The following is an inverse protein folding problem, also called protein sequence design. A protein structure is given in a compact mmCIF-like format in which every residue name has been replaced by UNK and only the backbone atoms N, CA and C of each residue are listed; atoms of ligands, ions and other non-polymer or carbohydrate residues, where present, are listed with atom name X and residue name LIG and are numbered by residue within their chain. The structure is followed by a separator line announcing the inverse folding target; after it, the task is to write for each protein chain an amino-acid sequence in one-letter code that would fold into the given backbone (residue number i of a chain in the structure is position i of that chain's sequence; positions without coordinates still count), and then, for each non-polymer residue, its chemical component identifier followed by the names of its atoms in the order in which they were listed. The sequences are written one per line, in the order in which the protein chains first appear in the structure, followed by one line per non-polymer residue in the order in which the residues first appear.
data_IF_877746173489
#
_entry.id   IF_877746173489
#
_cell.length_a   1.000
_cell.length_b   1.000
_cell.length_c   1.000
_cell.angle_alpha   90.00
_cell.angle_beta   90.00
_cell.angle_gamma   90.00
#
_symmetry.space_group_name_H-M   'P 1'
#
loop_
_entity.id
_entity.type
_entity.pdbx_description
1 polymer ?
#
# COMPACT_ATOMS: atom_id res chain seq x y z
N UNK A 1 33.06 -4.13 33.90
CA UNK A 1 32.12 -3.27 33.14
C UNK A 1 30.90 -4.53 33.59
N UNK A 2 29.75 -4.22 34.57
CA UNK A 2 28.98 -5.16 35.14
C UNK A 2 28.09 -4.49 33.98
N UNK A 3 27.25 -5.51 33.24
CA UNK A 3 25.91 -5.57 32.36
C UNK A 3 25.30 -5.26 33.16
N UNK A 4 24.09 -4.43 33.32
CA UNK A 4 23.00 -4.68 34.10
C UNK A 4 22.14 -5.60 33.32
N UNK A 5 21.52 -6.73 34.68
CA UNK A 5 20.91 -8.09 34.29
C UNK A 5 19.39 -7.62 33.29
N UNK A 6 19.09 -5.93 33.39
CA UNK A 6 17.86 -5.72 32.44
C UNK A 6 18.31 -5.60 31.12
N UNK A 7 19.46 -5.17 30.90
CA UNK A 7 19.89 -4.78 29.45
C UNK A 7 20.19 -6.43 29.18
N UNK A 8 20.75 -7.54 29.89
CA UNK A 8 20.81 -8.85 29.25
C UNK A 8 19.34 -9.23 29.14
N UNK A 9 18.49 -9.08 29.63
CA UNK A 9 17.33 -9.85 29.28
C UNK A 9 16.74 -8.92 28.38
N UNK A 10 16.60 -7.86 27.97
CA UNK A 10 15.95 -6.83 26.98
C UNK A 10 16.86 -7.02 25.34
N UNK A 11 18.20 -7.66 25.65
CA UNK A 11 19.02 -8.26 24.27
C UNK A 11 18.28 -9.65 23.90
N UNK A 12 18.23 -10.63 24.75
CA UNK A 12 17.55 -11.99 24.63
C UNK A 12 15.96 -12.04 24.03
N UNK A 13 15.22 -11.03 24.61
CA UNK A 13 13.88 -10.44 23.69
C UNK A 13 13.84 -10.33 22.60
N UNK A 14 14.68 -8.94 22.72
CA UNK A 14 14.97 -8.31 21.16
C UNK A 14 15.36 -9.37 19.76
N UNK A 15 16.47 -9.90 20.30
CA UNK A 15 16.73 -11.37 19.51
C UNK A 15 16.18 -12.13 19.51
N UNK A 16 14.93 -12.63 19.90
CA UNK A 16 14.20 -13.34 19.34
C UNK A 16 13.13 -12.94 19.25
N UNK A 17 12.59 -11.79 18.92
CA UNK A 17 11.95 -10.95 17.87
C UNK A 17 12.50 -10.28 17.13
N UNK A 18 13.60 -10.08 16.89
CA UNK A 18 14.40 -10.19 15.35
C UNK A 18 13.88 -11.46 14.63
N UNK A 19 14.44 -12.59 15.50
CA UNK A 19 14.28 -13.81 14.62
C UNK A 19 13.03 -14.43 14.33
N UNK A 20 11.92 -14.05 15.14
CA UNK A 20 10.63 -14.37 14.78
C UNK A 20 9.93 -12.98 14.04
N UNK A 21 10.35 -12.02 14.30
CA UNK A 21 9.70 -11.20 13.16
C UNK A 21 10.18 -10.69 11.71
N UNK A 22 11.44 -11.91 11.25
CA UNK A 22 12.29 -11.31 10.04
C UNK A 22 11.75 -10.50 8.77
N UNK A 23 12.53 -10.43 8.36
CA UNK A 23 12.00 -8.66 7.62
C UNK A 23 10.84 -9.48 6.46
N UNK A 24 11.39 -10.65 5.97
CA UNK A 24 9.77 -11.47 4.92
C UNK A 24 8.75 -11.40 5.39
N UNK A 25 8.13 -11.50 6.85
CA UNK A 25 7.17 -11.45 7.40
C UNK A 25 6.39 -10.26 7.15
N UNK A 26 7.48 -8.98 8.30
CA UNK A 26 7.18 -7.79 7.97
C UNK A 26 6.40 -7.27 6.33
N UNK A 27 7.40 -7.67 5.35
CA UNK A 27 7.49 -7.68 4.05
C UNK A 27 5.69 -8.48 3.61
N UNK A 28 5.52 -9.20 4.03
CA UNK A 28 4.33 -10.16 3.62
C UNK A 28 3.07 -9.28 4.69
N UNK A 29 3.01 -9.54 5.77
CA UNK A 29 2.06 -8.22 6.44
C UNK A 29 1.69 -7.11 5.63
N UNK A 30 2.67 -6.45 5.39
CA UNK A 30 2.72 -4.66 5.06
C UNK A 30 2.58 -5.04 3.21
N UNK A 31 2.50 -5.73 2.57
CA UNK A 31 1.98 -6.36 1.19
C UNK A 31 0.41 -6.33 1.19
N UNK A 32 -0.19 -7.51 2.10
CA UNK A 32 -1.24 -8.03 2.31
C UNK A 32 -1.86 -6.64 3.22
N UNK A 33 -1.48 -5.91 3.55
CA UNK A 33 -2.17 -4.83 4.90
C UNK A 33 -2.42 -3.85 4.25
N UNK A 34 -1.66 -3.13 3.08
CA UNK A 34 -1.57 -1.79 2.35
C UNK A 34 -2.87 -2.41 1.01
N UNK A 35 -2.54 -3.63 0.77
CA UNK A 35 -3.20 -3.95 -0.46
C UNK A 35 -4.99 -4.19 -0.27
N UNK A 36 -5.38 -4.46 1.28
CA UNK A 36 -6.29 -4.49 1.30
C UNK A 36 -7.03 -3.33 1.74
N UNK A 37 -6.67 -2.25 2.14
CA UNK A 37 -6.58 -0.41 2.22
C UNK A 37 -7.17 -0.34 0.67
N UNK A 38 -6.46 -0.17 -0.43
CA UNK A 38 -6.89 0.48 -1.63
C UNK A 38 -7.46 -0.69 -2.42
N UNK A 39 -7.94 -1.96 -2.36
CA UNK A 39 -8.45 -2.91 -2.58
C UNK A 39 -10.11 -2.66 -2.35
N UNK A 40 -10.35 -2.64 -1.15
CA UNK A 40 -11.37 -1.62 -0.47
C UNK A 40 -12.15 -0.56 -0.87
N UNK A 41 -10.95 0.35 -1.02
CA UNK A 41 -11.65 1.65 -1.65
C UNK A 41 -12.32 1.64 -3.09
N UNK A 42 -10.70 0.18 -3.77
CA UNK A 42 -11.56 0.60 -5.33
C UNK A 42 -12.61 -0.37 -5.28
N UNK A 43 -13.46 -1.27 -4.77
CA UNK A 43 -14.35 -1.49 -4.61
C UNK A 43 -15.72 -0.92 -4.31
N UNK A 44 -15.34 0.28 -3.19
CA UNK A 44 -16.56 1.41 -3.29
C UNK A 44 -16.93 2.50 -4.79
N UNK A 45 -15.94 2.31 -5.69
CA UNK A 45 -16.33 2.55 -6.63
C UNK A 45 -16.88 1.67 -8.20
N UNK A 46 -17.07 0.56 -7.78
CA UNK A 46 -17.28 -0.15 -8.85
C UNK A 46 -19.17 -1.00 -8.40
N UNK A 47 -19.55 -1.05 -9.38
CA UNK A 47 -20.55 -2.45 -9.23
C UNK A 47 -19.77 -3.95 -9.90
N UNK A 48 -20.38 -4.65 -9.84
CA UNK A 48 -20.31 -6.25 -10.33
C UNK A 48 -19.04 -5.94 -10.28
N UNK A 49 -18.09 -6.96 -11.76
CA UNK A 49 -16.74 -7.01 -11.19
C UNK A 49 -16.02 -5.87 -11.51
N UNK A 50 -15.94 -4.77 -12.12
CA UNK A 50 -15.47 -3.63 -12.40
C UNK A 50 -16.44 -2.46 -13.14
N UNK A 51 -17.28 -2.69 -13.14
CA UNK A 51 -18.12 -1.45 -13.83
C UNK A 51 -18.35 -0.06 -12.83
N UNK A 52 -17.45 0.78 -13.26
CA UNK A 52 -17.45 2.10 -12.86
C UNK A 52 -18.72 2.78 -12.26
N UNK A 53 -19.02 3.13 -10.91
CA UNK A 53 -20.71 3.29 -10.84
C UNK A 53 -20.60 5.17 -10.79
N UNK A 54 -21.87 6.02 -11.46
CA UNK A 54 -22.25 6.98 -11.98
C UNK A 54 -22.46 7.72 -10.15
N UNK A 55 -22.14 7.21 -9.31
CA UNK A 55 -21.64 8.10 -7.98
C UNK A 55 -20.23 7.96 -7.61
N UNK A 56 -19.14 7.12 -8.17
CA UNK A 56 -18.01 7.17 -8.16
C UNK A 56 -17.68 8.87 -9.39
N UNK A 57 -18.21 8.39 -10.40
CA UNK A 57 -18.18 9.79 -11.42
C UNK A 57 -18.45 11.04 -10.50
N UNK A 58 -19.47 10.81 -9.78
CA UNK A 58 -19.94 12.39 -9.46
C UNK A 58 -19.01 12.52 -8.06
N UNK A 59 -18.42 11.82 -7.14
CA UNK A 59 -17.12 11.80 -6.37
C UNK A 59 -16.63 12.99 -7.11
N UNK A 60 -15.81 12.22 -8.17
CA UNK A 60 -14.71 12.64 -8.74
C UNK A 60 -14.94 14.12 -9.41
N UNK A 61 -16.07 14.36 -9.46
CA UNK A 61 -16.23 15.60 -10.34
C UNK A 61 -16.97 16.38 -8.71
N UNK A 62 -17.78 16.40 -7.94
CA UNK A 62 -17.93 17.57 -7.29
C UNK A 62 -16.94 17.57 -5.66
N UNK A 63 -16.68 16.64 -5.09
CA UNK A 63 -15.61 16.29 -4.42
C UNK A 63 -14.05 16.65 -4.53
N UNK A 64 -13.65 15.50 -5.50
CA UNK A 64 -12.25 15.54 -5.31
C UNK A 64 -11.82 16.35 -6.34
N UNK A 65 -12.21 17.01 -7.32
CA UNK A 65 -11.97 17.87 -8.27
C UNK A 65 -10.70 17.93 -8.50
N UNK A 66 -10.32 17.04 -8.83
CA UNK A 66 -8.72 16.98 -9.67
C UNK A 66 -7.95 17.70 -10.87
N UNK A 67 -7.20 18.49 -10.77
CA UNK A 67 -7.07 19.50 -11.44
C UNK A 67 -6.60 18.75 -12.72
N UNK A 68 -6.68 19.44 -13.73
CA UNK A 68 -6.09 18.70 -15.26
C UNK A 68 -6.84 17.12 -15.77
N UNK A 69 -7.80 16.87 -14.93
CA UNK A 69 -8.26 15.56 -15.18
C UNK A 69 -9.89 15.62 -15.85
N UNK A 70 -10.43 14.76 -16.24
CA UNK A 70 -11.64 14.82 -16.75
C UNK A 70 -12.34 13.68 -15.59
N UNK A 71 -13.57 14.42 -15.00
CA UNK A 71 -13.88 13.90 -13.52
C UNK A 71 -14.47 11.80 -14.14
N UNK A 72 -14.67 11.50 -14.76
CA UNK A 72 -15.01 10.28 -15.62
C UNK A 72 -13.71 9.59 -15.68
N UNK A 73 -12.91 10.30 -16.34
CA UNK A 73 -11.30 9.70 -16.59
C UNK A 73 -10.33 9.41 -15.16
N UNK A 74 -10.82 10.00 -14.75
CA UNK A 74 -9.87 10.13 -13.19
C UNK A 74 -10.79 9.07 -12.00
N UNK A 75 -12.02 8.82 -12.11
CA UNK A 75 -12.52 7.61 -11.48
C UNK A 75 -12.59 6.85 -11.92
N UNK A 76 -12.45 6.30 -13.37
CA UNK A 76 -11.98 4.95 -13.69
C UNK A 76 -10.34 4.71 -13.36
N UNK A 77 -9.88 5.53 -14.27
CA UNK A 77 -7.97 5.42 -13.50
C UNK A 77 -8.41 4.85 -12.03
N UNK A 78 -8.65 5.44 -11.09
CA UNK A 78 -8.71 4.96 -9.72
C UNK A 78 -9.13 3.88 -9.19
N UNK A 79 -10.45 3.63 -10.00
CA UNK A 79 -10.92 2.31 -9.91
C UNK A 79 -10.10 1.32 -10.49
N UNK A 80 -9.59 1.38 -11.39
CA UNK A 80 -8.69 0.20 -11.92
C UNK A 80 -7.64 0.27 -11.45
N UNK A 81 -6.78 1.11 -11.18
CA UNK A 81 -5.74 1.23 -10.31
C UNK A 81 -5.44 0.40 -8.87
N UNK A 82 -6.64 1.09 -8.45
CA UNK A 82 -6.71 0.59 -6.75
C UNK A 82 -7.66 -1.31 -7.03
N UNK A 83 -7.69 -1.81 -8.09
CA UNK A 83 -7.97 -3.48 -8.29
C UNK A 83 -6.76 -4.01 -8.90
N UNK A 84 -5.71 -3.04 -9.64
CA UNK A 84 -4.66 -3.84 -10.13
C UNK A 84 -3.33 -3.89 -9.26
N UNK A 85 -3.11 -2.48 -9.08
CA UNK A 85 -1.81 -2.73 -7.90
C UNK A 85 -1.98 -3.32 -6.53
N UNK A 86 -3.09 -3.59 -5.49
CA UNK A 86 -3.01 -3.97 -4.91
C UNK A 86 -3.34 -5.91 -4.57
N UNK A 87 -3.81 -6.10 -6.51
CA UNK A 87 -3.89 -7.69 -6.42
C UNK A 87 -1.92 -8.38 -6.60
N UNK A 88 -1.16 -7.26 -7.67
CA UNK A 88 0.07 -7.11 -7.60
C UNK A 88 0.42 -7.10 -6.31
N UNK A 89 0.61 -6.18 -5.25
CA UNK A 89 1.05 -6.54 -4.32
C UNK A 89 0.77 -7.96 -3.20
N UNK A 90 -0.68 -8.12 -3.05
CA UNK A 90 -0.67 -9.30 -3.01
C UNK A 90 0.05 -10.51 -3.35
N UNK A 91 0.12 -11.16 -4.16
CA UNK A 91 0.84 -12.01 -5.10
C UNK A 91 2.14 -11.76 -5.00
N UNK A 92 2.63 -10.22 -4.32
CA UNK A 92 4.07 -10.27 -4.56
C UNK A 92 5.08 -10.26 -6.19
N UNK A 93 4.00 -9.34 -6.68
CA UNK A 93 4.34 -9.64 -8.38
C UNK A 93 4.61 -7.81 -8.65
N UNK A 94 5.36 -7.50 -9.24
CA UNK A 94 6.05 -6.40 -9.20
C UNK A 94 6.32 -5.13 -8.74
N UNK A 95 6.27 -6.21 -7.43
CA UNK A 95 6.36 -5.14 -5.92
C UNK A 95 6.52 -3.84 -5.71
N UNK A 96 7.93 -3.72 -6.05
CA UNK A 96 8.21 -2.02 -6.21
C UNK A 96 7.42 -1.35 -7.15
N UNK A 97 6.87 -1.73 -8.39
CA UNK A 97 6.28 -0.93 -8.98
C UNK A 97 4.96 -0.71 -8.94
N UNK A 98 4.21 -1.63 -7.90
CA UNK A 98 2.73 -1.53 -7.89
C UNK A 98 3.29 -0.34 -6.28
N UNK A 99 3.89 -0.91 -5.43
CA UNK A 99 4.07 0.36 -4.67
C UNK A 99 4.40 1.67 -4.58
N UNK A 100 5.41 1.76 -5.66
CA UNK A 100 5.38 3.49 -6.12
C UNK A 100 4.13 3.81 -7.30
N UNK A 101 3.28 3.06 -7.98
CA UNK A 101 2.20 3.57 -8.08
C UNK A 101 1.34 3.99 -7.17
N UNK A 102 1.03 3.36 -6.06
CA UNK A 102 -0.28 3.41 -5.09
C UNK A 102 0.56 4.60 -4.23
N UNK A 103 1.95 4.70 -3.66
CA UNK A 103 2.28 5.12 -3.40
C UNK A 103 2.04 7.11 -4.01
N UNK A 104 2.63 7.26 -4.98
CA UNK A 104 2.06 8.35 -6.29
C UNK A 104 0.31 8.71 -5.89
N UNK A 105 -0.52 7.59 -6.21
CA UNK A 105 -2.19 7.75 -5.98
C UNK A 105 -1.90 8.15 -3.92
N UNK A 106 -1.29 7.84 -3.08
CA UNK A 106 -1.19 8.26 -1.94
C UNK A 106 -1.20 10.17 -2.09
N UNK A 107 -0.02 10.30 -2.72
CA UNK A 107 0.28 12.04 -2.83
C UNK A 107 -0.58 12.50 -2.97
N UNK A 108 -1.05 12.23 -4.32
CA UNK A 108 -2.37 12.81 -4.78
C UNK A 108 -3.71 12.83 -4.37
N UNK A 109 -3.66 11.99 -3.28
CA UNK A 109 -4.79 12.04 -2.69
C UNK A 109 -5.01 13.18 -1.25
N UNK A 110 -3.45 13.23 -0.69
CA UNK A 110 -2.50 14.06 -0.11
C UNK A 110 -3.08 15.40 -0.38
N UNK A 111 -2.52 15.75 -1.62
CA UNK A 111 -2.31 16.84 -1.89
C UNK A 111 -3.44 17.59 -3.00
N UNK A 112 -4.42 16.91 -3.23
CA UNK A 112 -5.66 17.42 -3.26
C UNK A 112 -7.03 17.39 -3.21
N UNK A 113 -7.15 16.21 -2.34
CA UNK A 113 -8.70 15.28 -2.35
C UNK A 113 -8.23 15.64 -0.69
N UNK A 114 -7.56 15.09 0.01
CA UNK A 114 -7.62 15.54 1.55
C UNK A 114 -6.63 15.28 2.46
N UNK A 115 -5.97 17.09 2.35
CA UNK A 115 -4.68 17.37 3.12
C UNK A 115 -4.81 17.47 4.67
N UNK A 116 -6.22 17.14 5.15
CA UNK A 116 -6.10 17.12 6.62
C UNK A 116 -5.70 15.87 7.65
N UNK A 117 -5.92 14.76 6.13
CA UNK A 117 -6.12 13.20 6.39
C UNK A 117 -4.70 12.86 6.68
N UNK A 118 -3.37 13.74 6.16
CA UNK A 118 -1.99 13.43 6.72
C UNK A 118 -1.64 11.82 7.32
N UNK A 119 -1.77 12.16 8.45
CA UNK A 119 -1.61 11.13 9.64
C UNK A 119 -2.29 9.60 8.83
N UNK A 120 -3.23 9.50 8.63
CA UNK A 120 -3.81 8.31 7.92
C UNK A 120 -2.84 8.32 6.36
N UNK A 121 -2.56 8.83 5.90
CA UNK A 121 -1.63 8.94 4.52
C UNK A 121 -0.53 8.57 4.43
N UNK A 122 0.25 8.90 5.67
CA UNK A 122 1.51 8.36 5.78
C UNK A 122 1.39 7.02 6.64
N UNK A 123 0.63 6.38 7.10
CA UNK A 123 0.56 5.10 7.72
C UNK A 123 0.09 4.40 6.28
N UNK A 124 -0.15 4.85 5.23
CA UNK A 124 -0.27 4.00 3.77
C UNK A 124 1.10 4.46 3.35
N UNK A 125 1.74 5.55 3.78
CA UNK A 125 3.22 5.39 2.74
C UNK A 125 4.31 4.94 3.36
N UNK A 126 3.91 4.30 4.98
CA UNK A 126 5.30 3.94 5.42
C UNK A 126 5.03 2.67 5.28
N UNK A 127 4.51 1.69 4.94
CA UNK A 127 4.37 0.14 4.13
C UNK A 127 4.74 0.41 2.88
N UNK A 128 4.19 1.25 2.12
CA UNK A 128 4.67 1.51 0.54
C UNK A 128 6.20 1.57 0.60
N UNK A 129 6.60 2.53 1.15
CA UNK A 129 8.19 2.91 1.36
C UNK A 129 8.63 1.42 1.51
N UNK A 130 8.16 1.40 2.04
CA UNK A 130 9.67 -0.03 2.61
C UNK A 130 8.93 -1.33 1.94
N UNK A 131 8.38 -1.32 0.56
CA UNK A 131 8.20 -2.65 -0.27
C UNK A 131 8.75 -2.02 -1.29
N UNK A 132 8.58 -0.53 -1.79
CA UNK A 132 9.88 0.02 -2.65
C UNK A 132 11.08 -0.05 -2.66
N UNK A 133 11.66 0.26 -0.87
CA UNK A 133 12.83 0.13 -0.88
C UNK A 133 13.59 -1.51 -0.97
N UNK A 134 12.64 -2.32 -0.24
CA UNK A 134 13.11 -3.43 0.18
C UNK A 134 12.24 -4.76 -0.66
N UNK A 135 11.56 -4.05 -1.78
CA UNK A 135 10.92 -5.25 -2.57
C UNK A 135 9.62 -6.57 -1.82
N UNK A 136 9.54 -7.45 -2.41
CA UNK A 136 8.51 -8.35 -2.05
C UNK A 136 8.88 -9.36 -0.69
N UNK A 137 10.03 -10.04 -0.62
CA UNK A 137 10.59 -10.73 0.12
C UNK A 137 10.65 -12.63 -0.52
N UNK A 138 10.62 -13.05 0.46
CA UNK A 138 10.63 -14.92 0.31
C UNK A 138 9.38 -15.09 -0.06
N UNK A 139 8.43 -14.78 0.42
CA UNK A 139 6.49 -14.85 -0.47
C UNK A 139 6.29 -14.41 -1.08
N UNK A 140 6.51 -14.17 -2.27
CA UNK A 140 6.18 -13.69 -3.44
C UNK A 140 6.56 -14.18 -4.52
N UNK A 141 5.73 -13.73 -5.62
CA UNK A 141 5.46 -14.43 -7.33
C UNK A 141 7.21 -13.81 -7.92
N UNK A 142 7.58 -12.35 -7.39
CA UNK A 142 8.83 -11.83 -8.44
C UNK A 142 9.93 -12.82 -7.55
N UNK A 143 10.34 -13.35 -6.00
CA UNK A 143 11.25 -14.04 -5.78
C UNK A 143 11.22 -15.45 -6.79
N UNK A 144 9.93 -16.00 -6.75
CA UNK A 144 10.23 -17.49 -7.44
C UNK A 144 10.10 -16.79 -9.02
N UNK A 145 10.10 -16.27 -9.72
CA UNK A 145 10.23 -15.39 -11.22
C UNK A 145 11.65 -14.92 -11.04
N UNK A 146 12.62 -14.82 -10.01
CA UNK A 146 13.77 -14.24 -10.09
C UNK A 146 13.70 -12.60 -10.62
N UNK A 147 12.83 -11.76 -10.28
CA UNK A 147 12.10 -10.56 -10.62
C UNK A 147 13.01 -9.95 -9.64
N UNK A 148 13.58 -8.53 -9.58
CA UNK A 148 14.14 -7.60 -8.93
C UNK A 148 13.16 -7.24 -7.96
#
# INVERSE_FOLDING_TARGET
MSTHPIRRGWTVVAAGLERWLGLDLVLLVSRIGIAAVFFQSGRTKVEGWLTVTGTAVGLFRDEYRLPLLDPTLAAHAAAYAEHLFPLLLALGLCTRFAALALLGMTAVIEIFVYPDAWPTHLSWAAPLLLLAARGSGRFSLDRAMALP
#
